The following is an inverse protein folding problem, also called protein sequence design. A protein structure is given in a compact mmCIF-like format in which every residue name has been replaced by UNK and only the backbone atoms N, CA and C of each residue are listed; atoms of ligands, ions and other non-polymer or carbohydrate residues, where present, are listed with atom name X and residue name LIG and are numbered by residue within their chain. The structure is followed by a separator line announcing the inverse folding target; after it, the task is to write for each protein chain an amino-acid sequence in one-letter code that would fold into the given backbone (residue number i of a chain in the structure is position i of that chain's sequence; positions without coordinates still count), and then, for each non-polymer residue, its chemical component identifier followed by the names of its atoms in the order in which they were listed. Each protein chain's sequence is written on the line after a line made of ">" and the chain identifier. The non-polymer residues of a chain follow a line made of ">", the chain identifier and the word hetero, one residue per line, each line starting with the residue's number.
data_IF_523803694310
#
_entry.id   IF_523803694310
#
_cell.length_a   1.000
_cell.length_b   1.000
_cell.length_c   1.000
_cell.angle_alpha   90.00
_cell.angle_beta   90.00
_cell.angle_gamma   90.00
#
_symmetry.space_group_name_H-M   'P 1'
#
loop_
_entity.id
_entity.type
_entity.pdbx_description
1 polymer ?
#
# COMPACT_ATOMS: atom_id res chain seq x y z
N UNK A 1 15.09 -20.20 -39.16
CA UNK A 1 15.44 -20.89 -38.01
C UNK A 1 14.43 -20.79 -36.68
N UNK A 2 12.96 -20.84 -37.29
CA UNK A 2 12.12 -20.08 -36.55
C UNK A 2 11.79 -21.10 -35.24
N UNK A 3 11.99 -20.88 -33.91
CA UNK A 3 11.94 -21.77 -32.62
C UNK A 3 10.99 -20.72 -32.28
N UNK A 4 9.58 -21.16 -31.93
CA UNK A 4 8.77 -20.62 -30.50
C UNK A 4 8.79 -21.37 -29.60
N UNK A 5 8.47 -21.24 -28.18
CA UNK A 5 8.58 -21.72 -26.95
C UNK A 5 7.16 -21.49 -26.74
N UNK A 6 6.35 -22.56 -25.69
CA UNK A 6 5.02 -22.55 -25.63
C UNK A 6 5.06 -21.52 -24.39
N UNK A 7 3.92 -20.51 -23.91
CA UNK A 7 3.90 -19.75 -23.20
C UNK A 7 3.94 -19.85 -21.58
N UNK A 8 4.67 -19.09 -20.59
CA UNK A 8 5.15 -19.31 -19.94
C UNK A 8 3.85 -19.29 -18.72
N UNK A 9 2.32 -18.71 -19.10
CA UNK A 9 1.73 -18.77 -18.06
C UNK A 9 1.29 -18.56 -16.58
N UNK A 10 2.75 -17.39 -16.17
CA UNK A 10 3.28 -17.13 -15.00
C UNK A 10 1.23 -16.29 -13.97
N UNK A 11 1.41 -17.14 -12.89
CA UNK A 11 0.17 -17.40 -12.15
C UNK A 11 0.21 -16.58 -10.92
N UNK A 12 -0.46 -15.41 -9.67
CA UNK A 12 -0.14 -15.73 -8.72
C UNK A 12 -0.65 -16.60 -8.09
N UNK A 13 0.75 -17.22 -7.06
CA UNK A 13 0.48 -18.24 -6.41
C UNK A 13 1.31 -17.95 -5.03
N UNK A 14 0.58 -18.58 -3.83
CA UNK A 14 1.25 -18.85 -2.53
C UNK A 14 2.35 -19.34 -2.40
N UNK A 15 2.00 -20.45 -3.31
CA UNK A 15 3.87 -21.30 -3.47
C UNK A 15 4.96 -20.80 -5.04
N UNK A 16 6.21 -19.54 -3.91
CA UNK A 16 6.90 -18.96 -4.69
C UNK A 16 7.75 -20.03 -5.60
N UNK A 17 7.73 -20.42 -6.67
CA UNK A 17 8.79 -20.63 -7.53
C UNK A 17 10.07 -19.75 -7.81
N UNK A 18 9.98 -18.33 -7.66
CA UNK A 18 10.74 -17.30 -7.44
C UNK A 18 11.16 -15.91 -6.47
N UNK A 19 12.44 -16.87 -6.79
CA UNK A 19 12.72 -16.28 -5.29
C UNK A 19 13.23 -14.57 -5.01
N UNK A 20 12.22 -14.38 -4.04
CA UNK A 20 11.99 -12.94 -3.51
C UNK A 20 13.27 -11.83 -3.60
N UNK A 21 13.39 -10.99 -4.41
CA UNK A 21 14.83 -10.56 -4.50
C UNK A 21 14.22 -9.15 -3.50
N UNK A 22 15.02 -8.90 -2.21
CA UNK A 22 14.49 -7.95 -1.30
C UNK A 22 15.04 -6.69 -1.87
N UNK A 23 14.19 -5.72 -2.51
CA UNK A 23 14.69 -4.23 -2.57
C UNK A 23 14.17 -3.34 -1.02
N UNK A 24 15.07 -2.14 -0.68
CA UNK A 24 15.08 -1.34 0.03
C UNK A 24 13.47 -0.77 0.41
N UNK A 25 13.07 -1.75 1.34
CA UNK A 25 11.23 -1.30 1.77
C UNK A 25 10.16 -1.86 1.74
N UNK A 26 10.99 -3.64 1.60
CA UNK A 26 10.12 -4.53 1.91
C UNK A 26 9.96 -5.82 1.00
N UNK A 27 9.20 -6.50 1.05
CA UNK A 27 8.68 -7.35 -0.01
C UNK A 27 6.96 -7.17 -0.33
N UNK A 28 6.85 -6.42 -1.57
CA UNK A 28 5.31 -5.84 -1.91
C UNK A 28 4.83 -6.96 -2.37
N UNK A 29 3.87 -7.48 -1.77
CA UNK A 29 2.88 -8.41 -1.98
C UNK A 29 1.62 -7.80 -2.72
N UNK A 30 1.85 -8.55 -4.11
CA UNK A 30 0.71 -8.52 -5.30
C UNK A 30 -0.44 -9.22 -4.75
N UNK A 31 -1.57 -8.91 -4.56
CA UNK A 31 -2.98 -8.96 -3.95
C UNK A 31 -3.69 -9.66 -4.92
N UNK A 32 -3.75 -9.17 -5.68
CA UNK A 32 -4.40 -9.50 -7.11
C UNK A 32 -4.43 -9.09 -8.21
N UNK A 33 -4.97 -9.42 -9.26
CA UNK A 33 -5.01 -8.82 -10.89
C UNK A 33 -6.15 -8.53 -10.95
N UNK A 34 -6.07 -6.86 -11.10
CA UNK A 34 -7.80 -6.62 -11.54
C UNK A 34 -7.91 -6.11 -13.09
N UNK A 35 -7.54 -5.65 -13.65
CA UNK A 35 -7.44 -5.59 -15.28
C UNK A 35 -6.35 -6.21 -15.77
N UNK A 36 -6.80 -6.34 -16.84
CA UNK A 36 -6.13 -6.46 -18.51
C UNK A 36 -6.52 -5.89 -19.44
N UNK A 37 -5.86 -5.39 -20.45
CA UNK A 37 -6.15 -4.77 -21.83
C UNK A 37 -6.46 -5.84 -22.65
N UNK A 38 -5.75 -6.41 -22.79
CA UNK A 38 -5.93 -7.45 -23.60
C UNK A 38 -6.78 -8.93 -23.39
N UNK A 39 -6.91 -9.56 -22.76
CA UNK A 39 -8.23 -10.63 -22.49
C UNK A 39 -8.15 -10.94 -21.10
N UNK A 40 -9.49 -10.93 -20.87
CA UNK A 40 -10.54 -11.11 -19.39
C UNK A 40 -10.18 -12.53 -18.53
N UNK A 41 -9.65 -12.99 -19.56
CA UNK A 41 -9.24 -14.60 -19.06
C UNK A 41 -7.57 -14.49 -17.84
N UNK A 42 -7.30 -13.94 -18.71
CA UNK A 42 -5.91 -13.01 -17.90
C UNK A 42 -5.99 -12.89 -16.24
N UNK A 43 -7.15 -11.89 -16.03
CA UNK A 43 -7.66 -11.56 -15.16
C UNK A 43 -8.35 -13.13 -14.40
N UNK A 44 -9.24 -13.63 -14.92
CA UNK A 44 -9.89 -14.73 -13.62
C UNK A 44 -8.73 -15.85 -13.30
N UNK A 45 -8.03 -16.14 -14.43
CA UNK A 45 -6.76 -17.02 -14.32
C UNK A 45 -5.63 -16.09 -13.10
N UNK A 46 -5.49 -15.06 -12.50
CA UNK A 46 -4.40 -14.10 -12.06
C UNK A 46 -3.19 -14.95 -12.88
N UNK A 47 -3.31 -14.26 -14.38
CA UNK A 47 -2.21 -14.38 -14.94
C UNK A 47 -1.23 -13.25 -15.30
N UNK A 48 0.26 -13.36 -14.74
CA UNK A 48 0.78 -11.96 -14.89
C UNK A 48 1.50 -11.84 -16.04
N UNK A 49 1.20 -10.83 -16.93
CA UNK A 49 1.58 -10.35 -17.79
C UNK A 49 2.36 -8.95 -18.19
N UNK A 50 3.15 -8.46 -18.75
CA UNK A 50 3.25 -6.90 -18.98
C UNK A 50 2.31 -5.94 -19.22
N UNK A 51 2.27 -5.27 -18.41
CA UNK A 51 1.12 -4.16 -18.56
C UNK A 51 -0.07 -4.50 -17.72
N UNK A 52 -0.53 -6.03 -17.00
CA UNK A 52 -1.23 -6.21 -16.29
C UNK A 52 -1.44 -5.27 -14.92
N UNK A 53 -2.59 -4.81 -14.74
CA UNK A 53 -3.11 -3.77 -13.55
C UNK A 53 -3.27 -4.71 -12.39
N UNK A 54 -2.80 -4.71 -10.98
CA UNK A 54 -2.78 -5.32 -10.12
C UNK A 54 -3.25 -4.40 -9.01
N UNK A 55 -3.39 -5.39 -7.83
CA UNK A 55 -3.76 -4.82 -6.41
C UNK A 55 -2.57 -5.10 -5.82
N UNK A 56 -2.16 -3.97 -5.33
CA UNK A 56 -1.06 -4.57 -3.94
C UNK A 56 -0.98 -3.63 -2.92
N UNK A 57 -0.62 -4.49 -1.82
CA UNK A 57 -0.53 -4.04 -0.41
C UNK A 57 0.19 -2.51 -0.37
N UNK A 58 -0.67 -1.41 0.39
CA UNK A 58 -0.21 -0.21 0.61
C UNK A 58 0.93 -0.03 1.99
N UNK A 59 0.70 -1.06 2.82
CA UNK A 59 1.40 -0.64 4.08
C UNK A 59 2.46 -0.77 3.82
N UNK A 60 3.59 -0.99 3.22
CA UNK A 60 5.19 -0.91 3.01
C UNK A 60 5.68 0.68 2.76
N UNK A 61 4.31 0.97 1.61
CA UNK A 61 4.61 2.85 1.41
C UNK A 61 4.03 3.59 2.36
N UNK A 62 2.93 3.66 3.43
CA UNK A 62 2.92 4.34 3.94
C UNK A 62 3.92 3.97 4.78
N UNK A 63 4.43 2.97 5.78
CA UNK A 63 5.31 2.95 6.57
C UNK A 63 6.81 3.64 6.05
N UNK A 64 7.15 3.59 4.53
CA UNK A 64 8.42 4.59 3.62
C UNK A 64 7.71 5.62 4.13
N UNK A 65 6.74 5.96 3.93
CA UNK A 65 6.04 8.03 3.52
C UNK A 65 6.28 8.33 5.03
N UNK A 66 6.10 7.74 6.40
CA UNK A 66 6.18 8.11 7.64
C UNK A 66 7.80 8.41 7.97
N UNK A 67 8.48 7.26 7.54
CA UNK A 67 10.23 7.21 7.77
C UNK A 67 10.70 8.52 6.55
N UNK A 68 9.83 8.69 5.70
CA UNK A 68 10.56 9.67 4.64
C UNK A 68 10.15 11.15 5.13
N UNK A 69 8.85 11.26 5.37
CA UNK A 69 7.76 13.09 5.49
C UNK A 69 7.61 13.14 6.84
N UNK A 70 7.61 11.83 8.00
CA UNK A 70 7.41 12.44 9.20
C UNK A 70 5.63 12.13 9.36
N UNK A 71 5.19 12.29 8.52
CA UNK A 71 4.05 12.48 8.69
C UNK A 71 3.05 10.80 8.08
N UNK A 72 1.74 10.61 8.74
CA UNK A 72 1.12 9.30 8.50
C UNK A 72 0.18 9.94 7.42
N UNK A 73 -0.17 8.92 6.54
CA UNK A 73 -1.31 9.06 5.28
C UNK A 73 -1.86 7.66 5.44
N UNK A 74 -3.26 8.11 5.06
CA UNK A 74 -4.43 7.19 4.96
C UNK A 74 -4.93 7.05 6.25
N UNK A 75 -5.14 8.33 7.23
CA UNK A 75 -5.84 7.72 8.28
C UNK A 75 -6.79 8.27 8.06
N UNK A 76 -8.20 7.40 7.52
CA UNK A 76 -9.44 7.60 7.30
C UNK A 76 -9.79 9.01 8.82
N UNK A 77 -10.58 10.12 8.00
CA UNK A 77 -10.97 10.98 9.00
C UNK A 77 -12.28 10.28 9.80
N UNK A 78 -12.12 9.89 11.01
CA UNK A 78 -13.30 9.51 11.67
C UNK A 78 -13.84 11.09 11.65
N UNK A 79 -15.45 11.39 11.35
CA UNK A 79 -15.87 12.25 11.59
C UNK A 79 -15.74 12.66 12.97
N UNK A 80 -15.40 13.90 12.95
CA UNK A 80 -14.80 14.86 13.98
C UNK A 80 -15.84 14.46 15.08
N UNK A 81 -15.43 13.93 16.44
CA UNK A 81 -16.10 14.33 17.83
C UNK A 81 -15.20 14.91 18.04
N UNK A 82 -15.60 16.05 18.85
CA UNK A 82 -15.73 17.49 19.29
C UNK A 82 -15.40 17.15 21.13
N UNK A 83 -14.41 17.50 21.64
CA UNK A 83 -14.33 18.46 23.19
C UNK A 83 -12.93 17.89 23.23
N UNK A 84 -12.24 18.84 24.39
CA UNK A 84 -11.81 19.98 24.77
C UNK A 84 -10.41 20.17 25.57
N UNK A 85 -10.07 21.95 25.17
CA UNK A 85 -9.00 21.57 26.04
C UNK A 85 -8.35 21.27 27.51
N UNK A 86 -7.30 21.43 27.66
CA UNK A 86 -6.49 21.52 28.96
C UNK A 86 -6.68 20.99 30.17
N UNK A 87 -5.71 20.60 31.02
CA UNK A 87 -5.07 20.56 31.90
C UNK A 87 -3.63 20.06 32.09
N UNK A 88 -2.64 20.42 32.43
CA UNK A 88 -1.34 20.06 32.83
C UNK A 88 -1.35 19.51 34.65
N UNK A 89 -1.44 18.61 35.12
CA UNK A 89 -1.30 17.76 36.36
C UNK A 89 0.20 16.80 36.26
N UNK A 90 1.34 17.29 36.63
CA UNK A 90 2.12 16.20 37.18
C UNK A 90 1.66 15.54 38.54
N UNK A 91 1.46 14.24 38.83
CA UNK A 91 2.12 13.82 40.07
C UNK A 91 2.97 12.17 39.79
N UNK A 92 3.80 11.89 40.70
CA UNK A 92 4.39 11.15 40.31
C UNK A 92 4.29 9.62 40.45
N UNK A 93 4.92 8.50 40.06
CA UNK A 93 5.01 7.00 40.62
C UNK A 93 4.49 6.69 42.02
N UNK A 94 3.70 5.55 42.03
CA UNK A 94 3.92 4.50 42.56
C UNK A 94 2.95 3.26 42.57
N UNK A 95 3.81 2.26 42.62
CA UNK A 95 2.92 0.59 42.04
C UNK A 95 1.76 0.57 43.18
N UNK A 96 0.34 0.06 42.72
CA UNK A 96 0.20 -1.48 43.03
C UNK A 96 -0.05 -2.36 41.85
N UNK A 97 0.38 -3.25 41.61
CA UNK A 97 0.09 -4.79 41.20
C UNK A 97 -1.16 -5.42 41.67
N UNK A 98 -2.41 -5.54 41.05
CA UNK A 98 -2.96 -6.84 41.34
C UNK A 98 -3.73 -7.05 40.04
N UNK A 99 -3.76 -8.39 39.89
CA UNK A 99 -4.32 -9.36 38.76
C UNK A 99 -5.53 -9.08 38.53
N UNK A 100 -6.30 -9.57 37.51
CA UNK A 100 -7.75 -10.27 36.96
C UNK A 100 -8.92 -9.74 36.54
N UNK A 101 -8.59 -9.16 35.34
CA UNK A 101 -9.58 -10.26 34.58
C UNK A 101 -9.21 -9.66 32.85
N UNK A 102 -8.76 -10.71 32.37
CA UNK A 102 -8.72 -10.43 30.51
C UNK A 102 -9.67 -10.21 29.62
N UNK A 103 -10.11 -9.33 29.14
CA UNK A 103 -10.60 -9.27 27.66
C UNK A 103 -9.54 -9.29 26.49
N UNK A 104 -9.68 -10.02 25.62
CA UNK A 104 -8.41 -10.66 24.74
C UNK A 104 -7.77 -9.07 24.06
N UNK A 105 -6.68 -8.78 23.93
CA UNK A 105 -5.68 -7.82 22.99
C UNK A 105 -6.26 -7.83 21.67
N UNK A 106 -7.33 -7.30 21.51
CA UNK A 106 -7.55 -7.03 20.20
C UNK A 106 -6.70 -6.22 19.49
N UNK A 107 -5.98 -6.90 18.55
CA UNK A 107 -4.10 -6.11 18.03
C UNK A 107 -5.12 -4.66 17.04
N UNK A 108 -5.80 -4.01 17.82
CA UNK A 108 -6.03 -2.65 17.27
C UNK A 108 -4.68 -1.80 17.84
N UNK A 109 -3.84 -1.90 16.74
CA UNK A 109 -2.39 -0.85 17.29
C UNK A 109 -2.25 0.26 17.39
N UNK A 110 -2.84 0.78 18.40
CA UNK A 110 -2.46 2.22 18.75
C UNK A 110 -0.99 2.22 19.35
N UNK A 111 -0.50 2.75 18.14
CA UNK A 111 0.89 3.50 17.88
C UNK A 111 0.41 4.72 18.78
N UNK A 112 0.75 4.86 20.07
CA UNK A 112 1.22 6.44 20.68
C UNK A 112 2.62 6.60 20.05
N UNK A 113 2.69 7.41 18.93
CA UNK A 113 4.23 8.34 19.08
C UNK A 113 4.50 8.54 20.05
N UNK A 114 5.50 8.20 20.77
CA UNK A 114 6.53 8.17 21.43
C UNK A 114 6.95 9.22 20.92
N UNK A 115 7.30 10.30 21.91
CA UNK A 115 8.09 11.91 20.68
C UNK A 115 9.75 11.66 20.92
N UNK A 116 9.99 10.81 20.23
CA UNK A 116 11.65 10.94 20.11
C UNK A 116 12.28 11.79 19.88
N UNK A 117 12.64 12.54 20.49
CA UNK A 117 13.94 13.62 20.59
C UNK A 117 14.42 13.37 19.15
N UNK A 118 13.99 14.05 18.04
CA UNK A 118 15.04 13.83 17.12
C UNK A 118 16.20 14.68 16.73
N UNK A 119 17.05 14.93 16.16
CA UNK A 119 18.19 15.49 15.83
C UNK A 119 17.91 16.80 14.98
N UNK A 120 18.46 18.04 15.16
CA UNK A 120 18.21 18.88 14.26
C UNK A 120 18.90 18.80 12.85
N UNK A 121 19.48 17.88 12.48
CA UNK A 121 19.72 17.45 11.34
C UNK A 121 18.42 17.09 10.66
N UNK A 122 18.02 15.82 11.28
CA UNK A 122 17.03 15.31 10.70
C UNK A 122 15.91 16.31 10.56
N UNK A 123 15.08 17.17 11.42
CA UNK A 123 14.12 17.70 11.02
C UNK A 123 14.43 18.82 10.07
N UNK A 124 15.53 19.46 9.68
CA UNK A 124 15.69 20.05 8.63
C UNK A 124 15.60 18.99 7.03
N UNK A 125 15.62 18.34 7.53
CA UNK A 125 15.96 17.37 6.06
C UNK A 125 14.12 17.23 6.20
N UNK A 126 13.38 16.77 7.01
CA UNK A 126 12.27 16.48 6.96
C UNK A 126 11.34 17.90 6.27
N UNK A 127 11.46 19.24 6.62
CA UNK A 127 11.00 20.45 6.53
C UNK A 127 11.38 21.20 4.78
N UNK A 128 12.68 20.70 4.53
CA UNK A 128 13.26 20.48 2.93
C UNK A 128 12.11 19.50 2.28
N UNK A 129 11.66 18.72 2.59
CA UNK A 129 11.26 17.49 2.03
C UNK A 129 9.45 17.74 2.09
N UNK A 130 9.51 18.34 2.83
CA UNK A 130 7.88 19.46 2.97
C UNK A 130 7.53 20.10 2.18
N UNK A 131 8.27 20.92 1.36
CA UNK A 131 8.42 21.98 0.86
C UNK A 131 7.98 21.54 -0.67
N UNK A 132 8.31 20.59 -1.19
CA UNK A 132 7.88 19.68 -2.07
C UNK A 132 6.72 18.89 -2.39
N UNK A 133 5.93 18.15 -1.52
CA UNK A 133 4.78 17.44 -1.02
C UNK A 133 3.46 17.72 -1.91
N UNK A 134 3.39 17.59 -3.14
CA UNK A 134 2.10 17.26 -3.71
C UNK A 134 1.87 15.56 -3.68
N UNK A 135 0.37 15.35 -2.94
CA UNK A 135 -0.02 13.61 -3.30
C UNK A 135 -1.45 14.07 -3.94
N UNK A 136 -1.33 12.88 -5.33
CA UNK A 136 -3.13 13.27 -5.79
C UNK A 136 -3.95 12.45 -4.79
N UNK A 137 -5.09 13.14 -4.81
CA UNK A 137 -5.84 12.79 -3.96
C UNK A 137 -6.47 11.66 -4.15
N UNK A 138 -6.41 10.73 -5.24
CA UNK A 138 -7.19 9.68 -5.87
C UNK A 138 -6.41 8.61 -5.10
N UNK A 139 -4.99 8.79 -4.97
CA UNK A 139 -3.69 8.36 -4.45
C UNK A 139 -3.81 7.85 -2.54
N UNK A 140 -4.14 9.41 -2.53
CA UNK A 140 -4.79 9.32 -0.95
C UNK A 140 -5.94 8.42 -0.06
N UNK A 141 -6.85 8.53 -1.14
CA UNK A 141 -8.04 7.56 -0.86
C UNK A 141 -7.75 5.61 -1.17
N UNK A 142 -7.03 5.64 -1.84
CA UNK A 142 -6.21 4.09 -2.44
C UNK A 142 -5.06 4.12 -0.94
N UNK A 143 -4.60 4.64 -0.40
CA UNK A 143 -3.97 4.97 0.87
C UNK A 143 -4.86 4.23 2.15
N UNK A 144 -6.17 5.20 1.98
CA UNK A 144 -7.28 4.87 3.26
C UNK A 144 -7.53 3.35 3.02
N UNK A 145 -7.92 2.90 1.74
CA UNK A 145 -8.39 1.44 1.28
C UNK A 145 -7.05 0.71 1.44
N UNK A 146 -5.95 0.58 2.08
CA UNK A 146 -4.64 -0.22 2.27
C UNK A 146 -4.44 -0.71 0.52
N UNK A 147 -5.30 -0.70 -0.30
CA UNK A 147 -4.79 -1.29 -1.22
C UNK A 147 -4.47 -0.31 -2.73
N UNK A 148 -3.47 -0.36 -3.06
CA UNK A 148 -2.98 0.66 -3.80
C UNK A 148 -3.07 -0.28 -5.61
N UNK A 149 -3.24 0.57 -6.90
CA UNK A 149 -3.83 0.02 -8.05
C UNK A 149 -1.70 0.02 -8.96
N UNK A 150 -1.42 -0.67 -9.21
CA UNK A 150 -0.01 -0.53 -9.95
C UNK A 150 -0.48 -1.59 -11.45
N UNK A 151 0.69 -1.17 -12.07
CA UNK A 151 0.66 -1.73 -13.79
C UNK A 151 2.21 -2.66 -13.66
N UNK A 152 1.98 -3.74 -13.64
CA UNK A 152 3.41 -4.51 -14.72
C UNK A 152 4.03 -4.21 -15.71
N UNK A 153 5.68 -3.62 -15.37
CA UNK A 153 5.97 -2.67 -16.53
C UNK A 153 7.16 -4.21 -16.80
N UNK A 154 7.84 -5.14 -16.20
CA UNK A 154 8.63 -6.14 -16.58
C UNK A 154 7.69 -7.38 -17.22
N UNK A 155 8.12 -8.26 -17.74
CA UNK A 155 7.81 -8.85 -18.64
C UNK A 155 8.19 -10.66 -17.83
N UNK A 156 7.18 -11.34 -16.66
CA UNK A 156 6.91 -12.23 -16.08
C UNK A 156 7.37 -13.46 -16.67
N UNK A 157 6.95 -14.15 -17.79
CA UNK A 157 7.11 -15.19 -18.61
C UNK A 157 8.51 -15.04 -19.01
N UNK A 158 9.48 -14.16 -19.09
CA UNK A 158 10.71 -14.06 -19.55
C UNK A 158 11.66 -13.96 -18.75
N UNK A 159 11.21 -12.84 -18.03
CA UNK A 159 12.27 -12.20 -17.50
C UNK A 159 11.98 -13.19 -15.38
N UNK A 160 10.65 -13.90 -15.13
CA UNK A 160 10.96 -14.84 -14.29
C UNK A 160 9.98 -13.44 -12.95
N UNK A 161 10.25 -12.49 -13.10
CA UNK A 161 9.94 -11.04 -12.38
C UNK A 161 8.39 -10.47 -12.77
N UNK A 162 7.97 -9.89 -11.59
CA UNK A 162 7.05 -9.24 -11.74
C UNK A 162 7.21 -7.93 -10.69
N UNK A 163 7.52 -6.78 -11.54
CA UNK A 163 8.18 -5.38 -11.12
C UNK A 163 7.28 -4.22 -12.27
N UNK A 164 7.16 -3.64 -11.56
CA UNK A 164 5.89 -2.61 -11.51
C UNK A 164 6.00 -0.99 -10.97
N UNK A 165 5.20 -0.26 -11.07
CA UNK A 165 4.91 1.00 -10.78
C UNK A 165 3.79 1.16 -10.40
N UNK A 166 3.36 2.65 -9.27
CA UNK A 166 2.14 2.63 -8.91
C UNK A 166 1.10 3.59 -9.53
N UNK A 167 -0.29 3.52 -10.43
CA UNK A 167 -0.55 4.30 -11.07
C UNK A 167 -1.27 5.45 -10.38
N UNK A 168 -0.79 6.51 -11.50
CA UNK A 168 -0.95 8.30 -10.80
C UNK A 168 -1.26 8.73 -12.23
N UNK A 169 -2.43 9.89 -11.32
CA UNK A 169 -2.92 10.95 -12.62
C UNK A 169 -3.49 10.69 -13.05
N UNK A 170 -3.57 10.83 -14.68
CA UNK A 170 -4.36 10.56 -15.72
C UNK A 170 -4.71 9.17 -16.14
N UNK A 171 -3.81 8.52 -15.69
CA UNK A 171 -3.01 6.97 -16.32
C UNK A 171 -4.65 6.34 -15.04
N UNK A 172 -4.15 6.50 -14.00
CA UNK A 172 -5.39 6.13 -13.10
C UNK A 172 -6.27 6.58 -12.65
N UNK A 173 -7.06 7.70 -13.25
CA UNK A 173 -8.54 7.73 -13.87
C UNK A 173 -8.84 7.23 -14.63
N UNK A 174 -7.94 7.07 -15.73
CA UNK A 174 -8.60 6.25 -17.14
C UNK A 174 -8.52 4.53 -17.03
N UNK A 175 -7.99 3.82 -15.89
CA UNK A 175 -8.29 3.05 -15.74
C UNK A 175 -8.95 3.03 -14.47
N UNK A 176 -9.33 3.43 -13.60
CA UNK A 176 -10.37 3.20 -13.10
C UNK A 176 -11.73 3.57 -13.78
N UNK A 177 -12.04 4.26 -14.09
CA UNK A 177 -13.40 4.67 -15.04
C UNK A 177 -13.84 3.18 -16.35
N UNK A 178 -12.46 2.82 -16.23
CA UNK A 178 -12.01 0.99 -17.06
C UNK A 178 -12.45 0.53 -16.44
N UNK A 179 -12.20 0.24 -15.32
CA UNK A 179 -12.61 -1.22 -14.34
C UNK A 179 -13.99 -0.92 -13.93
N UNK A 180 -14.40 0.55 -13.51
CA UNK A 180 -15.83 0.63 -13.30
C UNK A 180 -16.89 0.17 -14.24
N UNK A 181 -16.84 0.79 -15.44
CA UNK A 181 -17.22 0.64 -17.02
C UNK A 181 -17.51 -1.09 -17.32
N UNK A 182 -16.71 -1.79 -16.73
CA UNK A 182 -16.67 -3.19 -17.19
C UNK A 182 -16.94 -4.06 -15.63
N UNK A 183 -16.98 -3.47 -14.32
CA UNK A 183 -17.80 -3.92 -13.66
C UNK A 183 -19.24 -3.53 -13.95
N UNK A 184 -20.21 -2.44 -14.02
CA UNK A 184 -21.19 -2.19 -14.75
C UNK A 184 -22.01 -2.61 -15.64
N UNK A 185 -20.84 -3.25 -16.76
CA UNK A 185 -21.13 -4.30 -17.95
C UNK A 185 -21.97 -5.72 -17.62
N UNK A 186 -21.23 -6.14 -16.64
CA UNK A 186 -21.22 -7.52 -16.00
C UNK A 186 -22.62 -7.88 -14.80
N UNK A 187 -23.38 -6.13 -14.44
CA UNK A 187 -24.23 -6.50 -13.68
C UNK A 187 -26.06 -6.07 -13.87
N UNK A 188 -25.73 -6.40 -15.47
CA UNK A 188 -27.05 -6.07 -16.38
C UNK A 188 -26.93 -7.23 -17.42
#
# INVERSE_FOLDING_TARGET
>A
YELGRQPANTKLSSNKTVRRIRVRGGNVKILDVVYNASNNELVRTQTLVKSAIVQVDAAPFKQWYLQHYGIDIGRKKKSAAAKKEGEVVTIKRAYVFQLMSAPSPTWEGETATEEVKKSNHVLRKLEKRQQNRALDPHIEEQFGSGRLLACISSRPGQCGRADGYILEGKELEFYMKKIQRKKGKGAA
#
